data_IF_564993320896
#
_entry.id   IF_564993320896
#
_cell.length_a   1.000
_cell.length_b   1.000
_cell.length_c   1.000
_cell.angle_alpha   90.00
_cell.angle_beta   90.00
_cell.angle_gamma   90.00
#
_symmetry.space_group_name_H-M   'P 1'
#
loop_
_entity.id
_entity.type
_entity.pdbx_description
1 polymer ?
#
# COMPACT_ATOMS: atom_id res chain seq x y z
N UNK A 1 -8.07 -25.17 -19.76
CA UNK A 1 -8.30 -23.45 -19.48
C UNK A 1 -8.43 -23.06 -18.25
N UNK A 2 -9.29 -23.35 -17.67
CA UNK A 2 -9.83 -22.38 -16.25
C UNK A 2 -8.50 -22.68 -15.15
N UNK A 3 -8.06 -23.78 -15.24
CA UNK A 3 -6.57 -23.83 -14.21
C UNK A 3 -5.73 -22.86 -14.28
N UNK A 4 -5.32 -23.12 -15.87
CA UNK A 4 -4.32 -22.11 -16.13
C UNK A 4 -4.80 -20.57 -15.85
N UNK A 5 -5.96 -20.10 -15.74
CA UNK A 5 -6.58 -18.53 -15.29
C UNK A 5 -6.30 -18.37 -13.85
N UNK A 6 -6.82 -19.64 -13.47
CA UNK A 6 -6.43 -19.34 -12.11
C UNK A 6 -5.05 -19.20 -11.49
N UNK A 7 -4.12 -19.99 -11.96
CA UNK A 7 -2.64 -19.97 -11.59
C UNK A 7 -2.57 -18.70 -12.01
N UNK A 8 -2.66 -17.88 -13.34
CA UNK A 8 -2.30 -16.82 -13.53
C UNK A 8 -2.89 -15.44 -12.66
N UNK A 9 -3.75 -15.47 -11.84
CA UNK A 9 -4.72 -14.53 -11.03
C UNK A 9 -3.84 -14.97 -9.67
N UNK A 10 -3.74 -16.24 -9.40
CA UNK A 10 -2.90 -16.85 -7.88
C UNK A 10 -1.83 -15.84 -8.37
N UNK A 11 -0.48 -15.94 -9.47
CA UNK A 11 0.79 -15.81 -9.49
C UNK A 11 0.28 -13.92 -9.39
N UNK A 12 0.11 -13.45 -10.28
CA UNK A 12 -0.31 -12.16 -10.66
C UNK A 12 -0.06 -11.18 -9.70
N UNK A 13 -0.44 -11.15 -8.46
CA UNK A 13 -0.18 -10.20 -7.20
C UNK A 13 1.36 -10.14 -6.49
N UNK A 14 1.40 -11.42 -6.43
CA UNK A 14 3.54 -11.92 -6.12
C UNK A 14 3.97 -10.85 -7.27
N UNK A 15 4.24 -11.26 -8.55
CA UNK A 15 4.52 -10.95 -9.99
C UNK A 15 4.86 -9.52 -9.36
N UNK A 16 3.84 -8.26 -9.39
CA UNK A 16 2.88 -6.94 -9.70
C UNK A 16 3.83 -6.33 -8.57
N UNK A 17 3.77 -7.62 -7.10
CA UNK A 17 4.88 -6.54 -5.96
C UNK A 17 6.38 -6.68 -5.98
N UNK A 18 6.25 -7.75 -6.77
CA UNK A 18 8.61 -7.84 -7.10
C UNK A 18 8.66 -6.92 -7.96
N UNK A 19 7.76 -6.78 -9.15
CA UNK A 19 8.38 -5.72 -10.33
C UNK A 19 7.89 -4.40 -9.65
N UNK A 20 7.38 -3.86 -9.25
CA UNK A 20 6.59 -2.61 -8.35
C UNK A 20 8.09 -2.05 -7.70
N UNK A 21 8.80 -3.33 -6.52
CA UNK A 21 9.46 -2.80 -5.66
C UNK A 21 10.81 -2.88 -6.14
N UNK A 22 11.22 -3.92 -7.24
CA UNK A 22 12.73 -3.78 -7.55
C UNK A 22 12.81 -2.75 -9.06
N UNK A 23 11.98 -2.39 -9.87
CA UNK A 23 12.04 -1.35 -11.16
C UNK A 23 12.03 -0.14 -10.14
N UNK A 24 11.41 0.16 -8.59
CA UNK A 24 11.23 1.70 -7.91
C UNK A 24 12.68 1.84 -7.71
N UNK A 25 13.37 0.98 -6.85
CA UNK A 25 14.75 0.50 -6.56
C UNK A 25 15.61 0.26 -7.37
N UNK A 26 16.01 -0.18 -8.42
CA UNK A 26 16.91 0.03 -9.67
C UNK A 26 16.49 1.40 -10.50
N UNK A 27 15.22 2.28 -10.43
CA UNK A 27 15.58 3.33 -10.58
C UNK A 27 15.87 4.68 -9.90
N UNK A 28 15.34 4.49 -9.04
CA UNK A 28 15.86 5.62 -7.51
C UNK A 28 17.58 5.00 -7.54
N UNK A 29 17.84 4.16 -7.60
CA UNK A 29 19.49 3.76 -7.40
C UNK A 29 20.41 4.24 -9.07
N UNK A 30 19.64 4.39 -10.30
CA UNK A 30 19.97 5.05 -10.86
C UNK A 30 19.90 6.78 -11.14
N UNK A 31 18.97 7.04 -10.61
CA UNK A 31 18.74 8.76 -10.38
C UNK A 31 20.03 8.90 -9.68
N UNK A 32 19.89 8.26 -8.17
CA UNK A 32 21.17 8.67 -7.41
C UNK A 32 22.70 8.13 -8.00
N UNK A 33 23.38 7.53 -8.78
CA UNK A 33 24.15 7.38 -9.21
C UNK A 33 24.67 8.70 -10.43
N UNK A 34 23.34 8.49 -10.90
CA UNK A 34 23.73 9.92 -11.99
C UNK A 34 23.87 11.06 -11.48
N UNK A 35 23.07 11.49 -10.20
CA UNK A 35 23.37 12.72 -9.41
C UNK A 35 25.11 13.07 -8.84
N UNK A 36 25.44 11.55 -8.55
CA UNK A 36 27.04 11.16 -8.35
C UNK A 36 27.89 11.50 -9.58
N UNK A 37 27.67 11.12 -10.59
CA UNK A 37 28.19 11.13 -11.70
C UNK A 37 28.65 12.72 -12.44
N UNK A 38 27.41 13.55 -12.26
CA UNK A 38 27.23 15.09 -12.18
C UNK A 38 27.85 16.05 -10.88
N UNK A 39 28.62 15.46 -10.04
CA UNK A 39 29.26 15.58 -8.82
C UNK A 39 28.01 16.77 -7.96
N UNK A 40 26.91 16.35 -7.94
CA UNK A 40 25.68 17.31 -7.28
C UNK A 40 25.97 16.53 -5.79
N UNK A 41 25.64 17.94 -4.74
CA UNK A 41 25.99 17.92 -3.61
C UNK A 41 25.18 16.52 -2.63
N UNK A 42 25.69 15.75 -2.14
CA UNK A 42 24.97 15.04 -0.99
C UNK A 42 23.77 15.48 -0.06
N UNK A 43 23.70 17.01 0.10
CA UNK A 43 22.97 17.54 0.99
C UNK A 43 21.21 17.25 -0.08
N UNK A 44 22.05 17.91 -1.14
CA UNK A 44 20.83 18.27 -2.14
C UNK A 44 20.05 16.86 -2.39
N UNK A 45 20.72 15.42 -2.69
CA UNK A 45 20.73 14.30 -2.91
C UNK A 45 19.16 13.97 -1.70
N UNK A 46 19.81 13.69 -0.51
CA UNK A 46 19.47 13.62 0.71
C UNK A 46 17.99 14.81 0.53
N UNK A 47 18.20 16.04 0.33
CA UNK A 47 16.67 16.75 0.74
C UNK A 47 15.83 16.52 -0.49
N UNK A 48 16.33 15.98 -1.64
CA UNK A 48 15.48 15.63 -2.93
C UNK A 48 14.92 14.09 -2.89
N UNK A 49 15.39 13.17 -1.94
CA UNK A 49 15.34 11.71 -1.76
C UNK A 49 13.48 11.73 -1.89
N UNK A 50 12.98 12.21 -1.10
CA UNK A 50 11.33 11.96 -0.68
C UNK A 50 10.32 12.71 -2.11
N UNK A 51 11.01 13.58 -2.65
CA UNK A 51 10.28 14.04 -3.98
C UNK A 51 10.56 13.02 -4.71
N UNK A 52 11.53 12.62 -5.22
CA UNK A 52 12.07 11.55 -6.29
C UNK A 52 11.73 10.03 -6.03
N UNK A 53 11.42 9.65 -5.01
CA UNK A 53 10.60 8.27 -4.83
C UNK A 53 8.98 8.49 -4.96
N UNK A 54 8.58 9.79 -4.39
CA UNK A 54 6.97 9.59 -4.54
C UNK A 54 6.85 10.33 -5.82
N UNK A 55 7.69 11.04 -7.16
CA UNK A 55 7.67 11.03 -8.65
C UNK A 55 7.62 9.58 -9.14
N UNK A 56 8.87 8.75 -8.26
CA UNK A 56 8.97 7.23 -9.51
C UNK A 56 7.69 6.44 -8.71
N UNK A 57 7.08 6.25 -7.32
CA UNK A 57 5.95 5.84 -6.60
C UNK A 57 4.74 6.27 -7.93
N UNK A 58 4.82 7.63 -7.98
CA UNK A 58 3.46 8.07 -9.32
C UNK A 58 3.52 7.64 -10.18
N UNK A 59 4.37 7.65 -10.97
CA UNK A 59 4.89 7.44 -12.21
C UNK A 59 4.42 5.44 -12.60
N UNK A 60 5.08 4.72 -11.37
CA UNK A 60 4.60 3.35 -11.22
C UNK A 60 2.79 3.06 -10.90
N UNK A 61 2.92 3.65 -10.24
CA UNK A 61 1.25 3.51 -10.03
C UNK A 61 0.58 3.54 -11.08
N UNK A 62 0.74 4.85 -11.95
CA UNK A 62 0.27 4.86 -13.17
C UNK A 62 0.28 4.03 -14.18
N UNK A 63 1.08 3.49 -14.09
CA UNK A 63 1.66 2.42 -15.35
C UNK A 63 1.07 0.96 -14.62
N UNK A 64 0.78 1.08 -13.39
CA UNK A 64 -0.13 -0.27 -12.40
C UNK A 64 -1.19 -0.03 -12.56
N UNK A 65 -1.73 1.12 -12.93
CA UNK A 65 -3.26 1.36 -12.77
C UNK A 65 -3.82 1.40 -14.14
N UNK A 66 -3.43 1.65 -15.50
CA UNK A 66 -3.55 1.52 -16.76
C UNK A 66 -3.22 -0.36 -17.02
N UNK A 67 -2.26 -1.15 -16.26
CA UNK A 67 -2.00 -2.13 -16.43
C UNK A 67 -3.25 -3.09 -16.02
N UNK A 68 -3.92 -2.42 -14.50
CA UNK A 68 -5.32 -2.94 -14.02
C UNK A 68 -6.74 -3.24 -14.76
N UNK A 69 -6.54 -1.57 -15.59
CA UNK A 69 -7.69 -1.57 -16.37
C UNK A 69 -7.59 -2.12 -17.58
N UNK A 70 -6.43 -2.74 -18.14
CA UNK A 70 -6.38 -3.78 -19.48
C UNK A 70 -6.92 -4.88 -18.98
N UNK A 71 -6.55 -5.58 -17.52
CA UNK A 71 -7.35 -6.83 -16.84
C UNK A 71 -8.78 -6.74 -16.35
N UNK A 72 -9.28 -5.99 -15.74
CA UNK A 72 -10.19 -5.45 -15.20
C UNK A 72 -11.03 -4.49 -15.48
N UNK A 73 -12.23 -4.72 -17.03
CA UNK A 73 -12.82 -3.89 -17.54
C UNK A 73 -13.60 -3.18 -16.89
N UNK A 74 -14.13 -1.57 -16.84
CA UNK A 74 -14.94 -1.01 -15.91
C UNK A 74 -16.31 -1.46 -16.16
N UNK A 75 -16.77 -1.85 -14.77
CA UNK A 75 -18.09 -1.80 -14.74
C UNK A 75 -18.99 -1.17 -14.54
N UNK A 76 -20.07 -0.78 -14.67
CA UNK A 76 -20.85 -0.07 -14.35
C UNK A 76 -21.11 -0.15 -12.71
N UNK A 77 -21.08 1.02 -12.18
CA UNK A 77 -20.78 1.30 -10.45
C UNK A 77 -22.59 1.25 -9.65
N UNK A 78 -22.82 0.03 -9.69
CA UNK A 78 -24.54 -0.01 -9.47
C UNK A 78 -24.71 1.19 -8.09
N UNK A 79 -24.01 1.50 -6.94
CA UNK A 79 -24.06 2.58 -6.30
C UNK A 79 -23.16 3.22 -5.90
N UNK A 80 -23.18 4.41 -5.83
CA UNK A 80 -22.01 5.52 -5.05
C UNK A 80 -22.99 5.58 -4.08
N UNK A 81 -21.68 5.80 -3.19
CA UNK A 81 -22.37 6.31 -1.61
C UNK A 81 -22.00 7.75 -2.31
N UNK A 82 -22.75 9.20 -1.57
CA UNK A 82 -22.78 10.25 -1.82
C UNK A 82 -21.53 10.45 -1.03
N UNK A 83 -21.00 12.07 -1.60
CA UNK A 83 -19.52 12.36 -1.30
C UNK A 83 -19.49 11.97 0.02
N UNK A 84 -20.43 13.23 0.54
CA UNK A 84 -20.51 13.33 2.38
C UNK A 84 -20.35 11.85 3.07
N UNK A 85 -21.32 10.81 2.81
CA UNK A 85 -21.38 9.24 3.48
C UNK A 85 -20.10 9.12 3.10
N UNK A 86 -19.25 9.07 1.77
CA UNK A 86 -17.68 8.70 1.55
C UNK A 86 -17.19 9.32 2.23
N UNK A 87 -16.76 10.70 2.59
CA UNK A 87 -15.67 11.51 3.51
C UNK A 87 -16.07 10.77 5.15
N UNK A 88 -17.68 11.09 5.52
CA UNK A 88 -17.63 10.20 6.87
C UNK A 88 -17.10 9.34 7.03
N UNK A 89 -17.44 7.91 6.10
CA UNK A 89 -16.91 6.95 6.28
C UNK A 89 -15.22 7.12 6.07
N UNK A 90 -14.28 7.59 5.39
CA UNK A 90 -13.53 7.53 5.45
C UNK A 90 -12.76 7.89 6.72
N UNK A 91 -13.83 9.01 7.07
CA UNK A 91 -12.98 9.56 8.66
C UNK A 91 -12.97 9.03 10.06
N UNK A 92 -14.44 8.15 9.74
CA UNK A 92 -14.41 6.74 10.85
C UNK A 92 -13.52 5.71 10.59
N UNK A 93 -13.30 5.25 9.39
CA UNK A 93 -12.29 3.93 9.41
C UNK A 93 -10.93 4.86 9.78
N UNK A 94 -10.37 6.00 8.88
CA UNK A 94 -9.00 6.84 9.31
C UNK A 94 -8.58 7.08 10.51
N UNK A 95 -9.94 7.13 11.86
CA UNK A 95 -9.62 7.34 13.00
C UNK A 95 -9.70 6.19 14.15
N UNK A 96 -10.45 5.12 13.57
CA UNK A 96 -10.59 3.81 13.87
C UNK A 96 -9.28 2.97 13.83
N UNK A 97 -8.72 3.17 12.28
CA UNK A 97 -7.07 2.07 12.05
C UNK A 97 -6.00 3.50 13.25
N UNK A 98 -6.21 4.89 13.07
CA UNK A 98 -4.99 5.27 14.10
C UNK A 98 -5.10 5.16 15.30
N UNK A 99 -6.44 4.68 16.03
CA UNK A 99 -6.52 4.53 17.32
C UNK A 99 -6.04 2.84 17.60
N UNK A 100 -6.46 2.24 16.28
CA UNK A 100 -6.05 0.57 16.23
C UNK A 100 -4.23 0.67 16.08
N UNK A 101 -3.11 1.60 15.80
CA UNK A 101 -2.16 1.40 15.46
C UNK A 101 -1.71 2.10 16.77
N UNK A 102 -2.08 3.13 17.16
CA UNK A 102 -1.75 3.57 18.60
C UNK A 102 -1.89 2.33 19.86
N UNK A 103 -2.77 1.72 19.47
CA UNK A 103 -2.79 0.99 20.96
C UNK A 103 -1.75 -0.42 20.46
N UNK A 104 -1.27 -0.77 19.09
CA UNK A 104 -0.89 -1.64 18.52
C UNK A 104 0.86 -1.40 18.94
N UNK A 105 1.24 -0.32 19.03
CA UNK A 105 2.56 0.61 19.25
C UNK A 105 2.92 0.59 20.63
N UNK A 106 1.77 1.38 21.66
CA UNK A 106 1.81 0.96 22.53
C UNK A 106 1.98 -0.04 23.31
N UNK A 107 1.29 -1.26 22.76
CA UNK A 107 1.60 -2.71 23.19
C UNK A 107 2.93 -3.10 22.98
N UNK A 108 3.60 -2.84 21.69
CA UNK A 108 5.37 -2.51 21.48
C UNK A 108 5.60 -2.82 22.26
N UNK A 109 5.92 -0.94 22.21
CA UNK A 109 6.82 -0.49 23.42
C UNK A 109 6.61 -0.85 24.89
N UNK A 110 5.55 -1.59 25.42
CA UNK A 110 5.80 -2.39 26.76
C UNK A 110 6.48 -3.38 26.58
N UNK A 111 5.62 -4.20 25.54
CA UNK A 111 6.46 -5.60 25.56
C UNK A 111 8.09 -5.61 25.08
N UNK A 112 8.76 -4.57 24.14
CA UNK A 112 9.89 -4.58 23.60
C UNK A 112 10.84 -4.24 25.32
N UNK A 113 10.44 -3.70 25.97
CA UNK A 113 11.13 -3.79 27.77
C UNK A 113 11.63 -4.99 27.85
N UNK A 114 10.67 -6.33 27.96
CA UNK A 114 11.03 -7.27 28.25
C UNK A 114 11.69 -8.19 26.96
N UNK A 115 11.82 -7.79 25.69
CA UNK A 115 12.27 -8.68 24.63
C UNK A 115 13.45 -7.56 24.20
N UNK A 116 14.81 -8.38 24.24
CA UNK A 116 15.78 -7.28 23.34
C UNK A 116 15.55 -7.42 21.91
N UNK A 117 15.12 -8.38 21.20
CA UNK A 117 14.75 -8.80 19.89
C UNK A 117 13.62 -7.55 19.71
N UNK A 118 12.69 -7.52 19.95
CA UNK A 118 11.25 -6.44 19.96
C UNK A 118 11.94 -5.27 19.90
N UNK A 119 12.89 -4.98 21.19
CA UNK A 119 13.15 -3.33 21.34
C UNK A 119 14.25 -2.87 20.13
N UNK A 120 15.11 -3.77 19.68
CA UNK A 120 15.28 -3.90 18.71
C UNK A 120 14.40 -3.33 17.22
N UNK A 121 13.51 -4.16 17.11
CA UNK A 121 12.77 -3.53 16.09
C UNK A 121 11.84 -2.29 16.36
N UNK A 122 11.68 -1.96 17.47
CA UNK A 122 11.21 -0.84 17.44
C UNK A 122 11.84 0.14 17.57
N UNK A 123 13.19 0.12 17.42
CA UNK A 123 14.29 1.43 17.86
C UNK A 123 14.39 1.23 16.25
N UNK A 124 14.96 0.41 15.74
CA UNK A 124 14.62 0.31 13.76
C UNK A 124 13.84 0.93 13.01
N UNK A 125 12.48 0.73 13.79
CA UNK A 125 10.97 1.18 13.18
C UNK A 125 10.94 2.54 13.59
N UNK A 126 12.00 3.33 14.42
CA UNK A 126 11.21 4.75 15.17
C UNK A 126 12.43 5.46 14.11
N UNK A 127 13.82 4.88 13.94
CA UNK A 127 14.98 5.57 13.33
C UNK A 127 14.46 5.41 11.31
N UNK A 128 13.83 4.68 10.93
CA UNK A 128 13.11 5.28 10.01
C UNK A 128 12.34 6.11 9.93
N UNK A 129 10.81 6.32 10.83
CA UNK A 129 10.30 7.79 10.52
C UNK A 129 11.88 9.29 10.43
N UNK A 130 12.24 8.86 11.48
CA UNK A 130 13.28 9.69 12.03
C UNK A 130 14.05 10.45 10.84
N UNK A 131 14.72 9.69 9.91
CA UNK A 131 15.18 9.77 8.77
C UNK A 131 14.34 9.88 7.73
N UNK A 132 12.93 9.99 7.80
CA UNK A 132 11.88 10.72 6.41
C UNK A 132 12.04 12.04 7.15
N UNK A 133 11.99 12.44 8.07
CA UNK A 133 11.97 13.66 8.88
C UNK A 133 13.14 14.73 8.48
N UNK A 134 13.84 14.26 8.20
CA UNK A 134 14.99 15.03 7.80
C UNK A 134 14.69 15.80 6.44
N UNK A 135 14.41 15.21 5.13
CA UNK A 135 13.73 16.08 3.85
C UNK A 135 13.13 16.85 3.77
N UNK A 136 12.67 17.74 2.61
CA UNK A 136 11.68 19.12 3.05
C UNK A 136 10.06 18.75 3.43
N UNK A 137 9.43 18.65 4.56
CA UNK A 137 8.73 18.23 4.91
C UNK A 137 7.35 18.41 3.84
N UNK A 138 7.05 19.28 3.21
CA UNK A 138 6.39 19.07 2.22
C UNK A 138 6.35 18.17 1.51
N UNK A 139 7.38 17.77 0.98
CA UNK A 139 7.59 16.74 0.08
C UNK A 139 7.31 15.08 0.31
N UNK A 140 7.79 14.85 1.84
CA UNK A 140 7.44 13.83 2.86
C UNK A 140 6.19 13.61 3.58
N UNK A 141 5.45 14.99 3.26
CA UNK A 141 4.35 15.05 3.44
C UNK A 141 3.20 14.57 2.25
N UNK A 142 3.78 15.05 1.06
CA UNK A 142 3.12 14.78 -0.16
C UNK A 142 3.46 12.53 -0.62
N UNK A 143 4.70 12.63 -0.14
CA UNK A 143 4.67 11.07 0.07
C UNK A 143 4.17 10.07 0.45
N UNK A 144 4.22 10.43 1.93
CA UNK A 144 3.23 9.54 2.86
C UNK A 144 1.73 9.61 3.21
N UNK A 145 1.05 11.07 2.73
CA UNK A 145 0.19 11.02 3.04
C UNK A 145 -0.99 10.92 1.63
N UNK A 146 -0.27 11.41 1.00
CA UNK A 146 -1.11 11.51 -0.63
C UNK A 146 -0.77 10.05 -1.53
N UNK A 147 0.61 10.56 -1.67
CA UNK A 147 1.30 9.13 -3.03
C UNK A 147 1.00 7.93 -2.30
N UNK A 148 1.78 7.58 -1.39
CA UNK A 148 1.23 6.31 -0.57
C UNK A 148 -0.08 5.92 -0.78
N UNK A 149 -0.67 6.05 0.08
CA UNK A 149 -2.16 5.75 -0.20
C UNK A 149 -2.49 5.61 -1.16
N UNK A 150 -2.58 6.11 -2.64
CA UNK A 150 -2.69 6.37 -3.54
C UNK A 150 -2.34 5.07 -4.40
N UNK A 151 -0.78 4.65 -3.90
CA UNK A 151 -0.20 3.44 -4.47
C UNK A 151 -0.71 2.04 -4.03
N UNK A 152 -1.16 1.97 -2.69
CA UNK A 152 -1.39 1.02 -1.97
C UNK A 152 -2.90 0.73 -2.26
N UNK A 153 -3.49 1.75 -2.57
CA UNK A 153 -5.18 1.49 -3.27
C UNK A 153 -5.08 1.25 -4.47
N UNK A 154 -4.36 1.42 -5.62
CA UNK A 154 -4.16 0.62 -7.00
C UNK A 154 -3.49 -0.74 -6.83
N UNK A 155 -2.60 -0.98 -6.29
CA UNK A 155 -1.90 -2.17 -5.69
C UNK A 155 -2.73 -3.19 -5.18
N UNK A 156 -3.12 -2.64 -3.62
CA UNK A 156 -4.05 -3.74 -3.15
C UNK A 156 -5.34 -3.92 -3.21
N UNK A 157 -5.71 -3.03 -3.47
CA UNK A 157 -7.50 -3.12 -3.58
C UNK A 157 -7.92 -2.85 -5.17
N UNK A 158 -7.27 -2.57 -5.84
CA UNK A 158 -6.98 -2.67 -7.40
C UNK A 158 -6.84 -4.06 -7.82
N UNK A 159 -5.45 -4.23 -8.23
CA UNK A 159 -4.44 -5.41 -8.65
C UNK A 159 -5.05 -6.58 -7.90
N UNK A 160 -4.24 -7.14 -6.65
CA UNK A 160 -4.22 -7.76 -5.86
C UNK A 160 -5.44 -8.18 -5.10
N UNK A 161 -6.14 -7.31 -4.69
CA UNK A 161 -7.76 -7.79 -4.41
C UNK A 161 -9.11 -8.52 -5.33
N UNK A 162 -8.89 -7.75 -6.89
CA UNK A 162 -9.53 -8.02 -7.45
C UNK A 162 -8.98 -9.45 -8.31
N UNK A 163 -7.64 -9.95 -8.16
CA UNK A 163 -6.97 -11.40 -8.67
C UNK A 163 -7.43 -11.98 -8.11
N UNK A 164 -7.07 -11.85 -6.85
CA UNK A 164 -7.44 -13.30 -5.76
C UNK A 164 -9.48 -13.06 -5.69
N UNK A 165 -9.87 -12.33 -6.04
CA UNK A 165 -11.19 -12.77 -6.40
C UNK A 165 -11.97 -13.64 -6.98
N UNK A 166 -10.66 -13.86 -8.80
CA UNK A 166 -10.75 -14.56 -9.58
C UNK A 166 -10.06 -15.93 -9.55
N UNK A 167 -9.66 -15.98 -8.41
CA UNK A 167 -9.42 -17.45 -7.62
C UNK A 167 -10.29 -18.35 -7.10
N UNK A 168 -10.64 -17.46 -6.25
CA UNK A 168 -11.57 -18.68 -5.30
C UNK A 168 -12.93 -17.72 -5.39
N UNK A 169 -14.10 -18.77 -5.01
CA UNK A 169 -15.68 -18.24 -4.64
C UNK A 169 -15.87 -18.00 -2.96
N UNK A 170 -14.91 -18.19 -2.30
CA UNK A 170 -14.76 -18.05 -1.01
C UNK A 170 -14.27 -16.77 -0.61
N UNK A 171 -15.98 -15.82 0.08
CA UNK A 171 -16.37 -14.38 0.11
C UNK A 171 -15.28 -13.65 0.62
N UNK A 172 -14.36 -14.11 1.97
CA UNK A 172 -13.46 -13.90 2.45
C UNK A 172 -11.58 -14.41 2.69
N UNK A 173 -11.40 -14.78 1.75
CA UNK A 173 -10.14 -15.29 0.93
C UNK A 173 -9.80 -14.11 0.63
N UNK A 174 -10.36 -12.90 -0.74
CA UNK A 174 -9.49 -12.06 -1.01
C UNK A 174 -9.02 -11.07 -0.49
N UNK A 175 -10.04 -10.47 0.82
CA UNK A 175 -9.83 -9.32 1.65
C UNK A 175 -8.83 -10.00 2.48
N UNK A 176 -8.79 -11.03 3.19
CA UNK A 176 -7.59 -11.23 4.24
C UNK A 176 -6.27 -11.62 3.55
N UNK A 177 -6.37 -12.38 2.63
CA UNK A 177 -4.97 -13.10 2.19
C UNK A 177 -4.46 -10.87 1.23
N UNK A 178 -5.25 -10.19 0.72
CA UNK A 178 -4.94 -9.22 0.15
C UNK A 178 -4.30 -8.36 1.33
N UNK A 179 -4.92 -8.49 2.75
CA UNK A 179 -4.79 -7.31 4.02
C UNK A 179 -3.58 -7.90 4.43
N UNK A 180 -2.72 -9.68 4.18
CA UNK A 180 -1.63 -9.70 5.05
C UNK A 180 -0.71 -10.13 4.00
N UNK A 181 -0.76 -10.12 2.92
CA UNK A 181 -0.20 -9.54 2.13
C UNK A 181 0.18 -7.79 1.80
N UNK A 182 -0.54 -6.74 1.99
CA UNK A 182 -0.45 -5.70 2.70
C UNK A 182 0.76 -5.43 3.87
N UNK A 183 0.63 -6.45 5.21
CA UNK A 183 1.12 -6.19 6.22
C UNK A 183 2.58 -6.66 5.51
N UNK A 184 2.68 -8.07 5.08
CA UNK A 184 3.70 -8.44 4.55
C UNK A 184 5.30 -6.97 3.73
N UNK A 185 3.82 -6.43 2.81
CA UNK A 185 4.75 -5.78 1.96
C UNK A 185 5.65 -4.88 2.76
N UNK A 186 5.11 -4.16 3.76
CA UNK A 186 5.95 -3.14 4.63
C UNK A 186 7.00 -3.67 4.83
N UNK A 187 7.72 -4.72 4.98
CA UNK A 187 8.87 -5.32 5.57
C UNK A 187 9.32 -5.57 7.20
N UNK A 188 8.50 -4.65 7.43
CA UNK A 188 8.54 -4.78 9.17
C UNK A 188 7.27 -5.36 10.06
N UNK A 189 8.22 -5.89 11.22
CA UNK A 189 7.04 -6.85 11.88
C UNK A 189 5.66 -5.97 12.59
N UNK A 190 6.15 -4.91 13.16
CA UNK A 190 5.70 -3.56 13.77
C UNK A 190 4.76 -3.10 13.09
N UNK A 191 5.11 -2.65 11.88
CA UNK A 191 3.87 -2.17 10.70
C UNK A 191 3.34 -2.83 9.86
N UNK A 192 4.09 -4.25 9.71
CA UNK A 192 3.01 -4.86 9.14
C UNK A 192 1.87 -5.63 10.31
N UNK A 193 2.00 -5.72 10.96
CA UNK A 193 0.74 -6.01 11.65
C UNK A 193 -1.12 -5.34 11.91
N UNK A 194 -0.61 -4.13 12.14
CA UNK A 194 -1.56 -3.15 12.11
C UNK A 194 -2.04 -2.90 10.90
N UNK A 195 -0.85 -3.28 9.67
CA UNK A 195 -1.64 -2.31 8.55
C UNK A 195 -2.34 -3.50 7.63
N UNK A 196 -1.62 -5.29 8.10
CA UNK A 196 -2.67 -6.21 7.91
C UNK A 196 -3.98 -6.13 8.13
N UNK A 197 -3.96 -5.67 9.68
CA UNK A 197 -5.67 -5.70 10.03
C UNK A 197 -5.82 -4.65 9.67
N UNK A 198 -5.81 -2.87 8.95
CA UNK A 198 -6.04 -2.12 8.34
C UNK A 198 -6.73 -2.67 7.08
N UNK A 199 -5.66 -3.74 6.28
CA UNK A 199 -5.88 -3.92 5.08
C UNK A 199 -7.31 -5.04 4.95
N UNK A 200 -7.33 -5.66 6.04
CA UNK A 200 -8.27 -6.37 5.88
C UNK A 200 -9.64 -6.17 6.45
N UNK A 201 -9.77 -5.06 7.33
CA UNK A 201 -10.97 -4.15 7.65
C UNK A 201 -11.16 -3.25 6.45
N UNK A 202 -10.81 -2.65 5.67
CA UNK A 202 -10.91 -2.06 4.20
C UNK A 202 -11.37 -3.09 3.37
N UNK A 203 -10.84 -4.36 3.11
CA UNK A 203 -11.04 -5.07 2.20
C UNK A 203 -12.43 -5.64 2.14
N UNK A 204 -12.73 -5.88 3.53
CA UNK A 204 -13.87 -6.61 4.04
C UNK A 204 -15.28 -5.39 3.58
N UNK A 205 -15.35 -4.12 3.72
CA UNK A 205 -16.01 -3.56 3.85
C UNK A 205 -16.24 -2.52 2.37
N UNK A 206 -15.28 -2.41 1.41
CA UNK A 206 -15.30 -2.94 0.29
C UNK A 206 -15.98 -3.97 -0.51
N UNK A 207 -15.95 -5.19 -0.18
CA UNK A 207 -16.66 -6.49 -0.56
C UNK A 207 -18.38 -6.12 0.06
N UNK A 208 -18.29 -5.20 1.36
CA UNK A 208 -19.98 -5.50 2.01
C UNK A 208 -20.69 -4.78 1.31
N UNK A 209 -20.05 -3.42 0.69
CA UNK A 209 -20.85 -2.37 0.84
C UNK A 209 -20.40 -1.77 -0.69
N UNK A 210 -19.74 -2.70 -1.65
CA UNK A 210 -19.53 -2.12 -3.20
C UNK A 210 -19.05 -0.71 -2.81
N UNK A 211 -18.17 -0.39 -1.99
CA UNK A 211 -17.47 0.90 -2.12
C UNK A 211 -16.43 1.05 -3.36
N UNK A 212 -17.07 2.03 -4.03
CA UNK A 212 -15.83 2.41 -5.28
C UNK A 212 -14.71 3.44 -4.05
N UNK A 213 -13.60 3.23 -4.36
CA UNK A 213 -12.48 4.00 -4.00
C UNK A 213 -11.73 3.98 -5.44
N UNK A 214 -11.65 5.25 -5.35
CA UNK A 214 -10.95 5.78 -6.53
C UNK A 214 -11.15 5.16 -7.90
N UNK A 215 -12.82 4.71 -8.07
CA UNK A 215 -13.31 4.16 -9.29
C UNK A 215 -12.67 2.47 -9.85
N UNK A 216 -12.33 2.19 -9.26
CA UNK A 216 -11.86 0.55 -8.59
C UNK A 216 -13.45 -0.24 -8.23
N UNK A 217 -14.08 -0.25 -9.36
CA UNK A 217 -15.53 -1.11 -8.96
C UNK A 217 -14.95 -2.41 -8.74
N UNK A 218 -15.83 -3.10 -7.85
CA UNK A 218 -15.68 -4.32 -7.45
C UNK A 218 -16.46 -5.30 -8.67
N UNK A 219 -15.68 -6.15 -9.63
CA UNK A 219 -16.66 -7.35 -10.40
C UNK A 219 -16.89 -7.94 -10.06
N UNK A 220 -17.80 -8.05 -8.72
CA UNK A 220 -18.19 -9.04 -8.14
C UNK A 220 -19.58 -9.56 -8.46
N UNK A 221 -20.17 -10.27 -9.01
CA UNK A 221 -21.88 -11.02 -9.39
C UNK A 221 -21.39 -11.60 -10.80
N UNK A 222 -21.10 -12.65 -11.46
CA UNK A 222 -22.17 -13.86 -12.05
C UNK A 222 -21.01 -14.92 -11.77
#
# INVERSE_FOLDING_TARGET
MENKKKLFFLLLPLVVLMLYDALGNVLFNWIEKGFTLFSVSEDFINTSASFIDATLATILSIICYLFYRGIFPKKPAEVSLSLKKGLVFALVIGFGVGGLSTLWLNFIDFIASYSTTLGEQAESFSELYDDLEQGAFIWTFLAIVIVGPLVEEILFRGLIFHSLEKVTTLPWFAFVLSGVMFGIWHGSFIQGVYTAMMGIIVGYFMKKKQIVVLGLSCPCHQ
#
